data_IF_771232554440
#
_entry.id   IF_771232554440
#
_cell.length_a   1.000
_cell.length_b   1.000
_cell.length_c   1.000
_cell.angle_alpha   90.00
_cell.angle_beta   90.00
_cell.angle_gamma   90.00
#
_symmetry.space_group_name_H-M   'P 1'
#
loop_
_entity.id
_entity.type
_entity.pdbx_description
1 polymer ?
#
# COMPACT_ATOMS: atom_id res chain seq x y z
N UNK A 1 -2.24 9.17 6.15
CA UNK A 1 -1.27 9.03 5.75
C UNK A 1 -0.10 9.22 6.87
N UNK A 2 0.64 7.81 7.03
CA UNK A 2 1.87 7.96 7.93
C UNK A 2 3.50 7.69 7.41
N UNK A 3 3.88 8.60 6.49
CA UNK A 3 5.22 8.73 6.04
C UNK A 3 5.20 8.44 4.21
N UNK A 4 3.91 8.41 3.42
CA UNK A 4 3.73 7.56 2.20
C UNK A 4 5.14 8.12 1.45
N UNK A 5 5.65 7.05 0.56
CA UNK A 5 6.97 6.75 0.13
C UNK A 5 6.75 6.12 -1.04
N UNK A 6 5.81 5.69 -1.50
CA UNK A 6 5.27 5.29 -2.93
C UNK A 6 4.16 5.53 -3.63
N UNK A 7 3.55 5.40 -4.30
CA UNK A 7 2.02 5.38 -4.72
C UNK A 7 2.23 4.74 -6.29
N UNK A 8 0.93 3.94 -6.43
CA UNK A 8 0.72 4.19 -8.14
C UNK A 8 -0.99 3.95 -8.45
N UNK A 9 -1.33 4.29 -9.41
CA UNK A 9 -2.44 5.00 -10.21
C UNK A 9 -3.40 3.92 -10.96
N UNK A 10 -4.57 3.69 -10.93
CA UNK A 10 -5.22 2.94 -11.43
C UNK A 10 -6.71 4.36 -12.07
N UNK A 11 -5.79 4.36 -13.27
CA UNK A 11 -6.68 5.10 -14.13
C UNK A 11 -7.97 4.80 -14.38
N UNK A 12 -8.48 3.88 -14.67
CA UNK A 12 -9.69 3.61 -15.25
C UNK A 12 -10.72 3.95 -13.86
N UNK A 13 -10.26 3.77 -13.12
CA UNK A 13 -11.51 4.00 -11.44
C UNK A 13 -11.14 5.25 -10.80
N UNK A 14 -9.70 5.83 -11.01
CA UNK A 14 -9.25 7.37 -10.46
C UNK A 14 -9.07 7.08 -8.78
N UNK A 15 -8.20 5.75 -8.44
CA UNK A 15 -8.01 5.33 -7.44
C UNK A 15 -6.81 5.43 -7.33
N UNK A 16 -5.86 5.85 -6.59
CA UNK A 16 -4.24 6.06 -5.92
C UNK A 16 -3.80 5.21 -4.87
N UNK A 17 -3.51 4.17 -5.15
CA UNK A 17 -2.73 3.43 -3.80
C UNK A 17 -1.48 3.28 -3.39
N UNK A 18 -1.37 3.66 -2.24
CA UNK A 18 -0.37 4.63 -1.73
C UNK A 18 0.28 3.80 -0.18
N UNK A 19 1.44 3.53 -0.53
CA UNK A 19 2.35 2.65 0.82
C UNK A 19 2.51 3.96 2.04
N UNK A 20 2.42 3.57 3.26
CA UNK A 20 2.65 4.52 4.01
C UNK A 20 3.90 3.53 4.73
N UNK A 21 4.76 4.14 4.72
CA UNK A 21 6.40 3.65 5.30
C UNK A 21 5.99 3.44 6.73
N UNK A 22 6.33 4.27 7.40
CA UNK A 22 5.67 4.25 9.20
C UNK A 22 4.17 4.15 9.37
N UNK A 23 3.43 3.93 8.95
CA UNK A 23 1.88 3.36 8.69
C UNK A 23 1.87 2.15 9.21
N UNK A 24 2.76 1.45 8.28
CA UNK A 24 2.86 -0.35 7.79
C UNK A 24 1.98 -1.05 7.21
N UNK A 25 1.59 -0.03 6.50
CA UNK A 25 0.08 -0.04 5.60
C UNK A 25 0.00 0.05 4.18
N UNK A 26 -0.77 -0.21 3.37
CA UNK A 26 -1.50 0.76 1.98
C UNK A 26 -2.66 0.95 1.75
N UNK A 27 -2.47 1.50 1.62
CA UNK A 27 -4.36 2.46 1.18
C UNK A 27 -4.85 3.33 0.02
N UNK A 28 -5.95 2.85 -0.20
CA UNK A 28 -6.37 3.46 -1.66
C UNK A 28 -7.28 4.85 -1.12
N UNK A 29 -7.22 5.74 -2.30
CA UNK A 29 -7.41 7.12 -2.16
C UNK A 29 -8.52 7.12 -3.62
N UNK A 30 -9.59 7.19 -3.44
CA UNK A 30 -10.61 8.21 -4.56
C UNK A 30 -9.39 9.65 -4.82
N UNK A 31 -9.45 9.88 -5.80
CA UNK A 31 -8.60 11.23 -6.36
C UNK A 31 -9.97 12.40 -5.88
N UNK A 32 -9.05 13.37 -5.18
CA UNK A 32 -10.04 14.53 -4.59
C UNK A 32 -10.86 14.50 -3.00
N UNK A 33 -10.55 12.76 -2.73
CA UNK A 33 -11.44 12.14 -1.42
C UNK A 33 -10.20 12.87 -0.04
N UNK A 34 -10.68 13.21 0.99
CA UNK A 34 -10.10 13.21 2.10
C UNK A 34 -9.95 12.39 3.03
N UNK A 35 -10.39 11.11 3.06
CA UNK A 35 -10.48 9.69 3.78
C UNK A 35 -10.59 8.65 2.36
N UNK A 36 -8.89 7.91 2.74
CA UNK A 36 -8.65 6.73 2.40
C UNK A 36 -8.86 5.19 2.61
N UNK A 37 -8.98 4.31 2.13
CA UNK A 37 -9.55 3.27 2.24
C UNK A 37 -8.53 2.20 2.43
N UNK A 38 -8.61 1.02 4.19
CA UNK A 38 -7.42 0.66 4.36
C UNK A 38 -7.34 -0.78 3.49
N UNK A 39 -6.27 -1.11 3.15
CA UNK A 39 -6.15 -2.26 2.02
C UNK A 39 -5.29 -3.59 2.36
N UNK A 40 -4.21 -3.06 3.34
CA UNK A 40 -3.22 -4.00 4.03
C UNK A 40 -2.57 -3.90 4.69
N UNK A 41 -1.99 -4.35 5.66
CA UNK A 41 -1.10 -4.28 6.88
C UNK A 41 -1.71 -4.26 8.00
N UNK A 42 -1.30 -3.85 9.21
CA UNK A 42 -1.62 -3.79 10.32
C UNK A 42 -1.20 -2.10 10.58
N UNK A 43 -2.32 -0.95 10.72
CA UNK A 43 -1.82 0.19 10.75
C UNK A 43 -0.93 0.85 12.36
N UNK A 44 0.22 1.12 12.51
CA UNK A 44 0.90 1.35 13.61
C UNK A 44 1.48 0.18 14.23
N UNK A 45 1.11 -1.15 13.55
CA UNK A 45 2.20 -2.50 13.75
C UNK A 45 3.01 -3.32 12.83
N UNK A 46 4.27 -3.04 12.91
CA UNK A 46 5.27 -3.84 12.09
C UNK A 46 4.90 -6.26 12.17
N UNK A 47 5.42 -6.53 11.62
CA UNK A 47 5.74 -7.73 11.35
C UNK A 47 5.78 -8.39 10.11
N UNK A 48 5.68 -9.79 10.17
CA UNK A 48 6.40 -10.91 9.04
C UNK A 48 5.72 -12.07 8.82
N UNK A 49 4.23 -11.70 9.46
CA UNK A 49 3.45 -12.29 8.82
C UNK A 49 2.87 -12.24 7.53
N UNK A 50 1.23 -12.98 6.55
CA UNK A 50 1.44 -12.42 5.54
C UNK A 50 0.18 -11.38 5.68
N UNK A 51 -0.27 -11.33 6.23
CA UNK A 51 -1.17 -10.29 6.31
C UNK A 51 -0.17 -8.68 7.06
N UNK A 52 0.81 -8.58 7.45
CA UNK A 52 1.47 -7.73 8.43
C UNK A 52 2.46 -7.12 7.25
N UNK A 53 2.86 -6.23 7.47
CA UNK A 53 3.78 -5.30 6.45
C UNK A 53 4.97 -4.75 7.42
N UNK A 54 5.72 -4.47 7.11
CA UNK A 54 7.19 -3.61 7.84
C UNK A 54 7.99 -2.58 6.78
N UNK A 55 7.59 -1.48 7.14
CA UNK A 55 8.19 -0.50 6.25
C UNK A 55 8.05 -0.79 4.56
N UNK A 56 6.78 -0.91 4.21
CA UNK A 56 6.62 -1.08 2.76
C UNK A 56 7.16 0.47 1.94
N UNK A 57 7.67 0.02 0.72
CA UNK A 57 8.46 1.20 0.07
C UNK A 57 7.75 1.61 -0.89
N UNK A 58 7.29 0.57 -1.95
CA UNK A 58 6.93 0.77 -3.00
C UNK A 58 5.66 -0.31 -3.03
N UNK A 59 4.61 0.19 -4.27
CA UNK A 59 4.00 -0.70 -4.69
C UNK A 59 3.74 -0.82 -6.28
N UNK A 60 3.66 -1.68 -7.14
CA UNK A 60 2.66 -1.62 -8.71
C UNK A 60 1.66 -2.58 -8.49
N UNK A 61 0.94 -1.85 -9.29
CA UNK A 61 -0.51 -2.12 -9.26
C UNK A 61 -0.89 -3.20 -10.75
N UNK A 62 -0.81 -4.08 -10.86
CA UNK A 62 -1.67 -4.52 -12.42
C UNK A 62 -3.06 -3.99 -12.29
N UNK A 63 -3.52 -3.16 -13.33
CA UNK A 63 -4.54 -2.44 -13.56
C UNK A 63 -5.53 -3.09 -14.25
N UNK A 64 -5.10 -4.37 -14.75
CA UNK A 64 -6.03 -5.43 -15.64
C UNK A 64 -6.97 -6.61 -14.77
N UNK A 65 -5.86 -6.93 -13.43
CA UNK A 65 -6.27 -7.72 -12.03
C UNK A 65 -7.01 -6.95 -11.42
N UNK A 66 -6.12 -6.05 -10.86
CA UNK A 66 -6.15 -5.41 -9.73
C UNK A 66 -5.28 -5.75 -8.70
N UNK A 67 -4.40 -6.74 -8.94
CA UNK A 67 -3.00 -7.38 -7.81
C UNK A 67 -2.30 -6.90 -7.51
N UNK A 68 -2.54 -6.12 -6.24
CA UNK A 68 -1.32 -5.40 -5.76
C UNK A 68 0.13 -5.85 -5.11
N UNK A 69 1.29 -5.74 -5.62
CA UNK A 69 2.75 -6.24 -5.25
C UNK A 69 3.36 -5.10 -4.44
N UNK A 70 3.69 -5.58 -3.07
CA UNK A 70 4.08 -4.70 -2.46
C UNK A 70 5.56 -5.07 -2.23
N UNK A 71 6.37 -3.63 -2.00
CA UNK A 71 7.93 -3.67 -1.24
C UNK A 71 8.02 -3.82 -0.18
N UNK A 72 7.65 -4.89 0.52
CA UNK A 72 7.85 -5.37 1.81
C UNK A 72 8.91 -5.14 2.34
N UNK A 73 9.49 -3.98 2.12
CA UNK A 73 11.15 -4.12 1.96
C UNK A 73 11.80 -3.88 3.73
N UNK A 74 11.23 -3.64 4.54
CA UNK A 74 11.74 -3.90 6.10
C UNK A 74 12.06 -5.89 6.45
N UNK A 75 11.04 -6.59 5.70
CA UNK A 75 11.01 -8.26 5.74
C UNK A 75 11.83 -8.47 4.34
N UNK A 76 12.47 -7.44 3.70
CA UNK A 76 13.20 -8.38 2.25
C UNK A 76 12.39 -9.28 1.51
N UNK A 77 11.37 -9.06 1.36
CA UNK A 77 10.71 -9.45 0.48
C UNK A 77 9.43 -8.72 -0.39
N UNK A 78 8.60 -9.57 -1.34
CA UNK A 78 7.51 -8.81 -2.55
C UNK A 78 6.30 -9.57 -1.66
N UNK A 79 4.98 -8.86 -1.25
CA UNK A 79 3.82 -9.60 -1.08
C UNK A 79 3.21 -9.43 -1.94
N UNK A 80 2.12 -9.89 -2.46
CA UNK A 80 0.94 -9.45 -3.03
C UNK A 80 -0.32 -9.66 -2.32
#
# INVERSE_FOLDING_TARGET
LNDPVGLDFDEANDDLYISNYDGHSITKWKIGETQGAFIAGITGQSGNKNNQLNMPHDLALDTETLDLYVSDSSNNRVQK
#
